data_IF_481075461043
#
_entry.id   IF_481075461043
#
_cell.length_a   1.000
_cell.length_b   1.000
_cell.length_c   1.000
_cell.angle_alpha   90.00
_cell.angle_beta   90.00
_cell.angle_gamma   90.00
#
_symmetry.space_group_name_H-M   'P 1'
#
loop_
_entity.id
_entity.type
_entity.pdbx_description
1 polymer ?
#
# COMPACT_ATOMS: atom_id res chain seq x y z
N UNK A 1 28.99 35.77 125.75
CA UNK A 1 30.40 35.80 124.06
C UNK A 1 30.70 34.82 124.05
N UNK A 2 29.93 33.64 123.15
CA UNK A 2 31.09 32.39 122.98
C UNK A 2 32.81 32.65 121.96
N UNK A 3 33.67 32.69 122.40
CA UNK A 3 34.64 32.97 121.74
C UNK A 3 35.02 31.93 120.60
N UNK A 4 34.75 32.42 119.26
CA UNK A 4 35.51 31.93 118.02
C UNK A 4 36.36 31.93 117.90
N UNK A 5 37.13 30.54 117.31
CA UNK A 5 38.70 30.45 117.77
C UNK A 5 39.29 31.59 116.11
N UNK A 6 40.35 32.10 116.99
CA UNK A 6 41.32 32.79 115.82
C UNK A 6 41.32 31.90 114.56
N UNK A 7 40.91 32.62 113.18
CA UNK A 7 40.53 31.77 112.02
C UNK A 7 39.46 30.78 112.10
N UNK A 8 38.61 31.15 112.28
CA UNK A 8 37.27 30.64 112.01
C UNK A 8 36.70 30.74 110.77
N UNK A 9 36.92 31.79 110.39
CA UNK A 9 36.10 31.93 108.82
C UNK A 9 37.46 31.38 107.58
N UNK A 10 38.46 30.80 108.25
CA UNK A 10 39.08 29.53 107.51
C UNK A 10 39.28 28.58 107.50
N UNK A 11 38.21 27.94 108.89
CA UNK A 11 37.49 26.83 109.03
C UNK A 11 36.25 26.25 108.29
N UNK A 12 35.30 27.49 108.41
CA UNK A 12 33.92 27.51 107.68
C UNK A 12 34.45 27.74 105.91
N UNK A 13 35.53 28.44 105.29
CA UNK A 13 36.20 28.22 104.31
C UNK A 13 36.43 26.93 103.62
N UNK A 14 37.29 26.37 104.67
CA UNK A 14 37.61 24.46 104.35
C UNK A 14 36.70 23.69 104.30
N UNK A 15 35.20 23.76 105.56
CA UNK A 15 34.94 22.89 105.43
C UNK A 15 33.50 22.99 104.17
N UNK A 16 33.15 24.17 103.95
CA UNK A 16 32.52 24.80 102.74
C UNK A 16 32.68 24.22 101.57
N UNK A 17 34.50 24.29 101.57
CA UNK A 17 35.13 23.71 100.30
C UNK A 17 35.05 22.35 100.17
N UNK A 18 35.45 21.67 101.34
CA UNK A 18 35.13 20.07 101.56
C UNK A 18 33.50 19.65 100.90
N UNK A 19 32.24 20.60 101.49
CA UNK A 19 31.21 20.10 101.59
C UNK A 19 30.87 20.03 99.91
N UNK A 20 31.50 21.58 99.50
CA UNK A 20 30.96 22.12 98.09
C UNK A 20 31.60 20.61 97.01
N UNK A 21 32.78 20.35 97.37
CA UNK A 21 33.01 18.86 96.54
C UNK A 21 32.74 17.68 96.66
N UNK A 22 32.12 17.67 97.92
CA UNK A 22 31.72 16.57 98.16
C UNK A 22 29.94 16.65 97.76
N UNK A 23 29.15 17.47 97.53
CA UNK A 23 28.08 17.78 96.33
C UNK A 23 28.28 17.75 95.23
N UNK A 24 29.35 18.45 94.60
CA UNK A 24 29.50 17.97 93.49
C UNK A 24 30.43 16.68 92.56
N UNK A 25 30.68 16.17 93.49
CA UNK A 25 31.12 14.60 93.35
C UNK A 25 30.11 13.36 93.74
N UNK A 26 29.03 14.06 94.39
CA UNK A 26 27.56 13.38 94.13
C UNK A 26 26.94 13.33 93.35
N UNK A 27 26.81 14.76 92.70
CA UNK A 27 26.07 15.03 90.86
C UNK A 27 27.16 14.22 90.34
N UNK A 28 27.82 14.46 90.11
CA UNK A 28 28.66 13.89 89.01
C UNK A 28 28.61 11.78 89.33
N UNK A 29 28.75 11.79 90.41
CA UNK A 29 27.94 10.12 90.59
C UNK A 29 26.68 9.76 90.27
N UNK A 30 25.85 10.72 90.38
CA UNK A 30 24.34 10.94 89.94
C UNK A 30 23.91 10.86 88.59
N UNK A 31 24.66 12.10 87.88
CA UNK A 31 24.91 12.27 86.53
C UNK A 31 25.02 10.65 85.45
N UNK A 32 26.05 10.20 85.99
CA UNK A 32 26.10 8.88 85.19
C UNK A 32 25.16 8.17 85.66
N UNK A 33 24.38 7.82 86.64
CA UNK A 33 23.01 6.92 86.34
C UNK A 33 22.01 6.95 85.71
N UNK A 34 21.93 8.71 85.11
CA UNK A 34 20.87 8.97 84.30
C UNK A 34 20.48 8.32 83.26
N UNK A 35 21.69 7.59 82.99
CA UNK A 35 21.15 6.66 81.77
C UNK A 35 20.97 5.12 81.76
N UNK A 36 20.68 5.06 83.21
CA UNK A 36 20.31 4.02 84.00
C UNK A 36 18.95 4.51 84.46
N UNK A 37 18.26 5.64 84.94
CA UNK A 37 16.93 5.88 85.38
C UNK A 37 16.26 6.11 83.74
N UNK A 38 17.13 6.29 82.49
CA UNK A 38 15.93 6.70 81.51
C UNK A 38 16.15 5.52 80.50
N UNK A 39 17.14 4.19 81.08
CA UNK A 39 17.03 2.83 80.18
C UNK A 39 15.38 2.93 80.32
N UNK A 40 14.65 3.41 79.48
CA UNK A 40 13.18 2.51 79.04
C UNK A 40 13.93 0.85 78.74
N UNK A 41 14.11 0.21 79.40
CA UNK A 41 13.73 -1.44 79.32
C UNK A 41 12.88 -1.57 78.71
N UNK A 42 12.98 -1.41 77.26
CA UNK A 42 12.30 -2.52 76.21
C UNK A 42 12.41 -3.93 76.56
N UNK A 43 11.22 -4.55 77.56
CA UNK A 43 11.47 -5.92 77.91
C UNK A 43 11.06 -6.84 76.10
N UNK A 44 12.74 -7.21 76.32
CA UNK A 44 13.21 -8.21 75.57
C UNK A 44 13.25 -9.36 76.64
N UNK A 45 12.37 -9.66 76.91
CA UNK A 45 11.46 -10.91 77.48
C UNK A 45 10.35 -11.78 76.29
N UNK A 46 11.16 -13.26 75.85
CA UNK A 46 10.45 -13.87 75.29
C UNK A 46 8.91 -13.80 75.76
N UNK A 47 7.89 -13.73 74.32
CA UNK A 47 6.67 -13.47 74.81
C UNK A 47 5.61 -12.77 73.52
N UNK A 48 5.79 -13.37 71.91
CA UNK A 48 5.24 -12.90 71.31
C UNK A 48 5.97 -11.43 70.50
N UNK A 49 6.11 -11.71 69.79
CA UNK A 49 5.91 -10.64 68.00
C UNK A 49 4.85 -9.47 68.61
N UNK A 50 4.92 -8.35 68.41
CA UNK A 50 4.65 -7.54 68.36
C UNK A 50 4.09 -7.30 67.00
N UNK A 51 2.85 -8.14 67.11
CA UNK A 51 2.00 -8.32 66.29
C UNK A 51 0.99 -7.01 65.61
N UNK A 52 2.23 -5.73 65.05
CA UNK A 52 0.97 -4.54 64.80
C UNK A 52 0.02 -5.76 64.21
N UNK A 53 -1.74 -5.62 64.33
CA UNK A 53 -2.27 -6.53 64.25
C UNK A 53 -2.65 -6.29 62.19
N UNK A 54 -1.99 -5.46 61.60
CA UNK A 54 -2.08 -5.42 60.71
C UNK A 54 -0.74 -5.64 59.80
N UNK A 55 0.48 -5.90 60.42
CA UNK A 55 1.53 -6.31 59.58
C UNK A 55 1.75 -7.44 59.00
N UNK A 56 0.77 -8.61 59.12
CA UNK A 56 0.72 -9.35 58.36
C UNK A 56 0.42 -8.99 57.04
N UNK A 57 -0.71 -8.20 57.23
CA UNK A 57 -1.90 -7.94 55.84
C UNK A 57 -0.58 -7.17 55.18
N UNK A 58 -0.10 -5.97 55.65
CA UNK A 58 1.11 -5.46 54.85
C UNK A 58 1.77 -5.65 54.09
N UNK A 59 2.64 -6.79 54.48
CA UNK A 59 3.47 -7.89 53.78
C UNK A 59 2.66 -8.93 53.10
N UNK A 60 1.66 -9.12 52.90
CA UNK A 60 0.55 -9.72 52.15
C UNK A 60 0.19 -8.80 51.00
N UNK A 61 -0.13 -7.45 51.44
CA UNK A 61 -0.74 -6.05 50.61
C UNK A 61 1.13 -5.93 49.45
N UNK A 62 2.24 -5.88 50.18
CA UNK A 62 3.78 -5.31 49.31
C UNK A 62 3.56 -6.90 48.83
N UNK A 63 3.70 -7.83 48.81
CA UNK A 63 3.91 -8.73 47.85
C UNK A 63 2.73 -9.33 46.95
N UNK A 64 1.15 -8.84 47.22
CA UNK A 64 -0.06 -8.42 46.00
C UNK A 64 -0.08 -7.69 45.22
N UNK A 65 1.46 -6.83 45.37
CA UNK A 65 1.41 -5.33 44.38
C UNK A 65 2.71 -5.52 43.95
N UNK A 66 3.96 -6.63 44.25
CA UNK A 66 5.36 -7.21 43.44
C UNK A 66 4.58 -8.52 42.73
N UNK A 67 3.68 -9.09 43.12
CA UNK A 67 3.45 -10.37 42.33
C UNK A 67 3.05 -10.40 40.78
N UNK A 68 3.41 -10.70 39.53
CA UNK A 68 3.30 -10.76 38.44
C UNK A 68 1.63 -11.34 38.26
N UNK A 69 0.39 -10.11 37.73
CA UNK A 69 -0.46 -10.90 37.27
C UNK A 69 -0.83 -11.16 36.31
N UNK A 70 -1.09 -12.70 35.66
CA UNK A 70 -1.50 -12.90 34.20
C UNK A 70 -2.53 -12.78 34.34
N UNK A 71 -2.85 -11.90 33.49
CA UNK A 71 -4.52 -11.06 33.25
C UNK A 71 -5.10 -12.28 31.80
N UNK A 72 -5.89 -12.73 32.26
CA UNK A 72 -6.41 -13.79 31.08
C UNK A 72 -7.46 -12.75 30.43
N UNK A 73 -7.09 -13.30 28.97
CA UNK A 73 -8.12 -13.02 27.96
C UNK A 73 -9.13 -13.03 27.74
N UNK A 74 -10.20 -12.58 27.44
CA UNK A 74 -11.88 -12.91 27.72
C UNK A 74 -12.13 -13.26 26.53
N UNK A 75 -12.82 -14.70 25.75
CA UNK A 75 -13.70 -14.68 24.85
C UNK A 75 -15.09 -13.48 24.34
N UNK A 76 -13.87 -12.54 23.21
CA UNK A 76 -15.86 -11.87 22.76
C UNK A 76 -15.71 -12.08 21.66
N UNK A 77 -17.30 -12.49 21.01
CA UNK A 77 -17.50 -12.65 19.84
C UNK A 77 -16.67 -13.61 18.60
N UNK A 78 -16.20 -14.46 19.60
CA UNK A 78 -15.45 -15.72 19.13
C UNK A 78 -14.13 -15.25 18.85
N UNK A 79 -13.16 -14.34 19.82
CA UNK A 79 -11.77 -14.02 19.68
C UNK A 79 -11.91 -13.52 20.62
N UNK A 80 -10.15 -13.84 21.63
CA UNK A 80 -9.51 -13.63 22.75
C UNK A 80 -9.28 -11.99 22.75
N UNK A 81 -9.85 -11.24 23.64
CA UNK A 81 -9.52 -9.82 23.53
C UNK A 81 -8.90 -9.54 25.11
N UNK A 82 -7.99 -8.37 25.12
CA UNK A 82 -7.64 -7.76 26.49
C UNK A 82 -8.56 -7.48 27.05
N UNK A 83 -8.27 -6.72 28.66
CA UNK A 83 -9.48 -6.38 29.19
C UNK A 83 -8.91 -5.01 29.39
N UNK A 84 -7.49 -4.35 29.42
CA UNK A 84 -6.90 -3.23 29.59
C UNK A 84 -6.29 -2.30 28.58
N UNK A 85 -6.80 -3.09 27.14
CA UNK A 85 -6.64 -2.31 25.87
C UNK A 85 -7.98 -2.48 24.89
N UNK A 86 -8.15 -1.15 25.01
CA UNK A 86 -9.59 -1.01 23.95
C UNK A 86 -9.48 -1.56 22.76
N UNK A 87 -10.50 -2.14 21.96
CA UNK A 87 -10.46 -2.74 20.57
C UNK A 87 -11.28 -1.43 20.12
N UNK A 88 -10.98 -1.09 18.58
CA UNK A 88 -11.75 -0.28 17.80
C UNK A 88 -13.57 -0.67 17.54
N UNK A 89 -14.43 -0.52 18.10
CA UNK A 89 -15.61 -0.65 17.82
C UNK A 89 -16.36 0.61 16.35
N UNK A 90 -16.92 -0.07 15.32
CA UNK A 90 -17.67 0.82 14.51
C UNK A 90 -19.39 1.47 15.31
N UNK A 91 -19.65 2.22 14.26
CA UNK A 91 -21.22 2.07 14.45
C UNK A 91 -21.40 1.94 13.40
N UNK A 92 -22.48 0.91 13.15
CA UNK A 92 -23.25 0.51 11.98
C UNK A 92 -24.38 1.98 11.86
N UNK A 93 -24.69 2.75 10.50
CA UNK A 93 -25.56 3.72 10.03
C UNK A 93 -26.49 3.32 10.30
N UNK A 94 -26.96 1.68 10.12
CA UNK A 94 -27.97 1.53 10.48
C UNK A 94 -28.99 1.27 11.78
N UNK A 95 -27.88 0.42 12.03
CA UNK A 95 -27.90 0.08 13.70
C UNK A 95 -27.23 0.79 14.92
N UNK A 96 -27.35 2.20 15.17
CA UNK A 96 -26.22 2.51 16.15
C UNK A 96 -25.74 2.03 17.57
N UNK A 97 -27.19 0.70 18.10
CA UNK A 97 -26.63 0.31 18.84
C UNK A 97 -26.29 -1.03 19.14
N UNK A 98 -25.50 -1.91 17.87
CA UNK A 98 -24.76 -2.89 17.67
C UNK A 98 -23.31 -2.58 17.12
N UNK A 99 -22.36 -2.69 18.32
CA UNK A 99 -21.01 -2.29 17.91
C UNK A 99 -21.01 -3.20 16.88
N UNK A 100 -20.08 -2.67 15.56
CA UNK A 100 -19.58 -3.30 14.59
C UNK A 100 -17.86 -4.18 15.08
N UNK A 101 -18.05 -5.28 15.54
CA UNK A 101 -16.08 -6.05 15.43
C UNK A 101 -15.76 -6.26 14.56
N UNK A 102 -15.12 -5.47 13.56
CA UNK A 102 -14.37 -6.24 12.61
C UNK A 102 -13.52 -7.31 12.50
N UNK A 103 -12.37 -7.45 13.65
CA UNK A 103 -11.95 -8.46 13.97
C UNK A 103 -12.96 -10.50 14.53
N UNK A 104 -14.01 -9.89 14.84
CA UNK A 104 -14.93 -11.14 14.96
C UNK A 104 -15.25 -12.13 13.98
N UNK A 105 -15.25 -13.36 14.29
CA UNK A 105 -15.21 -14.37 13.45
C UNK A 105 -16.57 -14.43 13.15
N UNK A 106 -17.65 -14.16 13.76
CA UNK A 106 -19.31 -14.27 13.40
C UNK A 106 -19.77 -13.12 11.99
N UNK A 107 -18.68 -12.18 11.86
CA UNK A 107 -19.20 -11.05 11.72
C UNK A 107 -19.40 -11.05 10.10
N UNK A 108 -19.48 -10.60 9.40
CA UNK A 108 -19.97 -10.47 7.50
C UNK A 108 -18.57 -9.16 7.77
N UNK A 109 -18.37 -9.39 6.54
CA UNK A 109 -17.18 -8.14 6.20
C UNK A 109 -17.82 -7.23 5.76
N UNK A 110 -17.59 -5.82 6.33
CA UNK A 110 -18.19 -4.41 6.30
C UNK A 110 -18.12 -4.13 5.08
N UNK A 111 -17.37 -4.81 3.47
CA UNK A 111 -17.55 -4.40 2.63
C UNK A 111 -17.00 -5.78 1.65
N UNK A 112 -17.97 -6.57 1.63
CA UNK A 112 -17.80 -7.40 0.30
C UNK A 112 -17.14 -7.25 -0.93
N UNK A 113 -16.34 -8.08 -1.34
CA UNK A 113 -15.99 -9.28 -0.44
C UNK A 113 -14.52 -9.41 -0.10
N UNK A 114 -13.81 -7.78 0.23
CA UNK A 114 -12.96 -7.77 1.17
C UNK A 114 -13.06 -8.60 2.64
N UNK A 115 -12.68 -9.18 3.24
CA UNK A 115 -12.14 -9.40 4.44
C UNK A 115 -11.96 -8.31 5.50
N UNK A 116 -13.00 -8.33 6.80
CA UNK A 116 -12.65 -7.07 8.07
C UNK A 116 -11.28 -7.75 8.18
N UNK A 117 -10.08 -8.78 8.41
CA UNK A 117 -8.98 -8.80 8.38
C UNK A 117 -8.14 -7.46 7.74
N UNK A 118 -8.22 -7.92 6.31
CA UNK A 118 -7.54 -7.32 5.56
C UNK A 118 -7.01 -5.67 6.16
N UNK A 119 -8.41 -5.04 5.86
CA UNK A 119 -8.50 -3.86 6.50
C UNK A 119 -7.52 -3.24 7.86
N UNK A 120 -7.40 -3.83 8.87
CA UNK A 120 -6.94 -4.15 10.17
C UNK A 120 -5.35 -4.53 9.76
N UNK A 121 -5.08 -5.17 8.96
CA UNK A 121 -3.51 -5.76 9.02
C UNK A 121 -3.00 -4.87 7.96
N UNK A 122 -3.77 -3.86 6.44
CA UNK A 122 -3.05 -3.34 5.92
C UNK A 122 -2.91 -1.80 6.22
N UNK A 123 -4.04 -1.42 7.03
CA UNK A 123 -4.33 -0.39 7.61
C UNK A 123 -5.22 0.42 6.83
N UNK A 124 -5.59 -0.03 5.73
CA UNK A 124 -6.73 0.91 5.03
C UNK A 124 -7.79 1.17 5.59
N UNK A 125 -8.55 2.75 5.16
CA UNK A 125 -9.85 2.72 5.88
C UNK A 125 -10.61 2.18 5.58
N UNK A 126 -11.49 1.32 6.67
CA UNK A 126 -12.77 1.06 6.37
C UNK A 126 -13.97 1.65 6.65
N UNK A 127 -13.75 2.70 7.22
CA UNK A 127 -14.94 3.36 7.38
C UNK A 127 -16.14 4.37 6.83
N UNK A 128 -15.47 4.18 5.18
CA UNK A 128 -16.42 4.53 4.17
C UNK A 128 -17.13 3.45 3.88
N UNK A 129 -18.61 4.22 3.20
CA UNK A 129 -19.28 3.20 2.38
C UNK A 129 -18.47 2.64 1.28
N UNK A 130 -17.76 4.01 0.53
CA UNK A 130 -17.23 3.28 -0.53
C UNK A 130 -15.54 2.75 -0.65
N UNK A 131 -15.18 2.85 0.57
CA UNK A 131 -14.30 2.10 0.89
C UNK A 131 -13.23 1.33 -0.26
N UNK A 132 -14.05 0.50 -0.60
CA UNK A 132 -13.74 -0.38 -1.75
C UNK A 132 -12.94 0.06 -2.70
N UNK A 133 -13.46 1.43 -3.50
CA UNK A 133 -13.29 2.48 -4.69
C UNK A 133 -12.46 3.80 -4.24
N UNK A 134 -11.76 3.63 -2.83
CA UNK A 134 -11.21 4.96 -2.21
C UNK A 134 -9.32 3.91 -2.37
N UNK A 135 -8.92 5.24 -3.08
CA UNK A 135 -7.32 4.87 -3.10
C UNK A 135 -6.76 5.53 -1.96
N UNK A 136 -6.36 5.06 -1.01
CA UNK A 136 -5.63 5.69 0.24
C UNK A 136 -4.82 6.07 0.50
N UNK A 137 -3.77 5.31 -0.87
CA UNK A 137 -2.04 6.07 -0.71
C UNK A 137 -1.88 7.07 -1.43
N UNK A 138 -2.93 7.34 -3.16
CA UNK A 138 -3.13 7.90 -3.71
C UNK A 138 -2.12 7.79 -4.96
N UNK A 139 -1.64 6.21 -5.22
CA UNK A 139 -1.06 5.37 -6.41
C UNK A 139 -2.06 5.51 -7.70
N UNK A 140 -3.24 5.88 -7.58
CA UNK A 140 -3.85 5.55 -8.57
C UNK A 140 -4.93 4.19 -8.50
N UNK A 141 -4.51 3.29 -7.72
CA UNK A 141 -5.06 1.86 -7.81
C UNK A 141 -6.30 2.13 -6.53
N UNK A 142 -7.20 1.38 -6.70
CA UNK A 142 -8.19 1.55 -5.35
C UNK A 142 -8.02 0.18 -4.57
N UNK A 143 -8.34 0.15 -3.21
CA UNK A 143 -7.99 -0.58 -1.98
C UNK A 143 -8.56 -2.12 -2.26
N UNK A 144 -10.00 -2.11 -3.41
CA UNK A 144 -10.34 -2.76 -4.09
C UNK A 144 -9.30 -3.82 -5.12
N UNK A 145 -8.91 -3.32 -5.89
CA UNK A 145 -7.62 -3.75 -6.69
C UNK A 145 -6.19 -4.22 -6.60
N UNK A 146 -5.93 -3.29 -5.02
CA UNK A 146 -4.52 -3.89 -4.58
C UNK A 146 -5.04 -5.27 -3.41
N UNK A 147 -5.96 -5.42 -2.75
CA UNK A 147 -6.91 -6.49 -2.27
C UNK A 147 -6.78 -8.07 -3.18
N UNK A 148 -6.93 -7.50 -4.48
CA UNK A 148 -7.01 -8.50 -5.80
C UNK A 148 -5.49 -8.86 -5.80
N UNK A 149 -5.04 -8.01 -6.46
CA UNK A 149 -3.31 -8.14 -6.69
C UNK A 149 -2.72 -8.24 -5.53
N UNK A 150 -3.35 -8.33 -4.01
CA UNK A 150 -2.08 -8.60 -2.88
C UNK A 150 -1.11 -7.53 -2.81
N UNK A 151 -1.52 -6.53 -3.00
CA UNK A 151 -0.48 -5.53 -2.79
C UNK A 151 -0.61 -4.31 -0.65
N UNK A 152 0.15 -3.29 -1.29
CA UNK A 152 -0.40 -2.78 -0.05
C UNK A 152 -0.90 -1.26 -0.04
N UNK A 153 -2.40 -0.91 0.47
CA UNK A 153 -3.32 -0.15 0.43
C UNK A 153 -3.13 1.31 0.77
N UNK A 154 -1.53 1.18 1.36
CA UNK A 154 -0.86 2.09 2.12
C UNK A 154 0.42 2.70 2.23
N UNK A 155 0.99 1.98 0.56
CA UNK A 155 2.03 2.04 0.51
C UNK A 155 2.27 2.30 -1.16
N UNK A 156 2.52 3.62 -1.44
CA UNK A 156 2.39 4.08 -2.95
C UNK A 156 3.57 3.35 -3.58
N UNK A 157 4.52 2.85 -3.28
CA UNK A 157 5.65 1.73 -3.60
C UNK A 157 5.34 0.47 -3.97
N UNK A 158 3.75 0.20 -3.09
CA UNK A 158 3.47 -1.29 -3.24
C UNK A 158 2.10 -1.39 -4.63
N UNK A 159 2.56 -0.71 -5.66
CA UNK A 159 1.29 -1.14 -6.64
C UNK A 159 0.95 -2.38 -7.32
N UNK A 160 0.32 -2.83 -8.09
CA UNK A 160 -0.47 -3.52 -8.67
C UNK A 160 0.50 -3.48 -10.23
N UNK A 161 -0.05 -4.71 -10.68
CA UNK A 161 0.01 -4.15 -11.79
C UNK A 161 0.22 -3.36 -12.94
N UNK A 162 0.48 -2.78 -13.86
CA UNK A 162 0.26 -1.38 -13.99
C UNK A 162 -0.89 -1.36 -15.46
N UNK A 163 -0.10 -3.28 -15.92
CA UNK A 163 -1.16 -3.43 -17.08
C UNK A 163 -2.70 -3.63 -17.10
N UNK A 164 -2.91 -3.35 -15.56
CA UNK A 164 -4.35 -3.59 -14.99
C UNK A 164 -5.10 -2.23 -15.84
N UNK A 165 -4.24 -0.94 -15.48
CA UNK A 165 -5.09 0.13 -15.85
C UNK A 165 -4.89 0.65 -17.54
N UNK A 166 -4.16 -0.51 -17.87
CA UNK A 166 -4.29 -0.39 -19.74
C UNK A 166 -5.55 0.38 -19.91
N UNK A 167 -6.17 1.21 -20.23
CA UNK A 167 -7.43 1.47 -20.80
C UNK A 167 -6.85 1.70 -22.59
N UNK A 168 -7.95 1.12 -23.39
CA UNK A 168 -8.41 1.68 -24.95
C UNK A 168 -8.36 2.88 -24.95
N UNK A 169 -7.59 3.89 -25.59
CA UNK A 169 -7.71 5.58 -26.03
C UNK A 169 -8.44 5.46 -26.86
N UNK A 170 -7.86 4.97 -27.93
CA UNK A 170 -7.94 5.33 -29.32
C UNK A 170 -7.10 4.34 -30.39
N UNK A 171 -8.03 3.72 -31.56
CA UNK A 171 -7.28 3.27 -32.67
C UNK A 171 -6.85 4.09 -33.94
N UNK A 172 -5.90 4.31 -34.75
CA UNK A 172 -5.49 5.00 -35.53
C UNK A 172 -4.91 4.34 -36.65
N UNK A 173 -5.79 3.86 -37.34
CA UNK A 173 -5.54 3.27 -38.64
C UNK A 173 -5.46 4.07 -39.99
N UNK A 174 -4.32 3.87 -40.26
CA UNK A 174 -3.79 4.36 -41.69
C UNK A 174 -4.85 3.91 -42.78
N UNK A 175 -5.67 4.37 -43.55
CA UNK A 175 -6.06 3.96 -44.92
C UNK A 175 -4.84 3.53 -45.93
N UNK A 176 -5.18 2.63 -46.32
CA UNK A 176 -3.97 2.71 -48.05
C UNK A 176 -4.50 1.70 -48.58
N UNK A 177 -4.23 2.08 -49.90
CA UNK A 177 -4.39 0.77 -51.08
C UNK A 177 -3.15 1.37 -52.29
N UNK A 178 -3.05 -0.01 -52.69
CA UNK A 178 -2.41 -0.01 -54.20
C UNK A 178 -2.76 0.11 -55.36
N UNK A 179 -3.21 1.11 -55.92
CA UNK A 179 -3.54 1.35 -57.35
C UNK A 179 -3.09 0.74 -58.67
N UNK A 180 -3.80 0.13 -59.00
CA UNK A 180 -3.25 -0.45 -60.53
C UNK A 180 -3.55 0.35 -61.48
N UNK A 181 -1.76 1.29 -61.61
CA UNK A 181 -0.90 1.82 -62.32
C UNK A 181 -1.05 0.95 -63.99
N UNK A 182 0.37 1.53 -64.56
CA UNK A 182 0.59 0.85 -65.55
C UNK A 182 0.83 -0.65 -65.99
N UNK A 183 0.80 -1.30 -66.81
CA UNK A 183 0.32 -2.47 -67.27
C UNK A 183 1.11 -3.04 -68.25
N UNK A 184 2.03 -3.18 -68.75
CA UNK A 184 2.54 -3.53 -70.47
C UNK A 184 3.88 -4.73 -70.18
N UNK A 185 2.88 -5.79 -71.30
CA UNK A 185 3.79 -7.47 -71.23
C UNK A 185 3.80 -8.15 -69.96
N UNK A 186 2.60 -7.80 -69.34
CA UNK A 186 2.94 -8.77 -68.06
C UNK A 186 3.83 -8.07 -67.13
N UNK A 187 4.20 -7.16 -67.15
CA UNK A 187 4.81 -6.15 -66.28
C UNK A 187 4.16 -4.88 -65.88
N UNK A 188 4.17 -4.65 -63.95
CA UNK A 188 3.36 -4.09 -63.87
C UNK A 188 4.34 -2.64 -62.83
N UNK A 189 3.41 -1.59 -62.55
CA UNK A 189 4.07 -0.54 -62.20
C UNK A 189 2.73 0.04 -61.55
N UNK A 190 2.62 0.15 -59.73
CA UNK A 190 1.64 0.51 -59.33
C UNK A 190 2.40 1.76 -58.41
N UNK A 191 0.77 2.10 -58.22
CA UNK A 191 0.84 3.45 -57.36
C UNK A 191 0.38 3.42 -55.96
N UNK A 192 0.84 3.84 -54.36
CA UNK A 192 0.10 3.65 -53.38
C UNK A 192 -0.45 4.67 -53.32
N UNK A 193 -1.51 5.00 -52.55
CA UNK A 193 -2.31 6.14 -51.99
C UNK A 193 -2.83 5.89 -51.02
N UNK A 194 -2.34 6.60 -49.34
CA UNK A 194 -2.88 6.54 -48.65
C UNK A 194 -3.38 7.69 -47.60
N UNK A 195 -4.13 7.23 -46.86
CA UNK A 195 -4.66 8.80 -45.95
C UNK A 195 -4.27 8.17 -44.23
N UNK A 196 -3.61 9.48 -43.65
CA UNK A 196 -3.38 9.63 -42.19
C UNK A 196 -5.00 9.47 -41.44
N UNK A 197 -4.82 8.84 -40.06
CA UNK A 197 -5.84 8.66 -39.46
C UNK A 197 -6.99 9.70 -39.74
N UNK A 198 -6.40 10.84 -39.31
CA UNK A 198 -7.06 11.94 -39.33
C UNK A 198 -7.34 12.99 -41.01
N UNK A 199 -7.16 11.76 -41.88
CA UNK A 199 -7.84 12.13 -43.10
C UNK A 199 -6.95 13.48 -43.38
N UNK A 200 -5.55 14.29 -42.99
CA UNK A 200 -5.52 15.70 -43.79
C UNK A 200 -3.69 15.20 -44.26
N UNK A 201 -3.27 13.96 -43.99
CA UNK A 201 -2.12 13.60 -44.91
C UNK A 201 -2.48 12.61 -45.70
N UNK A 202 -2.19 13.06 -46.77
CA UNK A 202 -1.78 11.60 -48.33
C UNK A 202 -0.52 11.27 -48.27
N UNK A 203 -0.67 10.28 -47.88
CA UNK A 203 0.49 9.52 -48.24
C UNK A 203 0.68 9.00 -49.87
N UNK A 204 1.99 8.83 -50.65
CA UNK A 204 1.88 8.36 -51.84
C UNK A 204 3.15 7.81 -52.01
N UNK A 205 3.45 6.80 -53.15
CA UNK A 205 4.47 6.40 -53.30
C UNK A 205 3.87 5.88 -55.15
N UNK A 206 5.15 5.30 -56.00
CA UNK A 206 4.86 4.73 -56.87
C UNK A 206 6.15 4.24 -57.39
N UNK A 207 6.18 2.95 -58.32
CA UNK A 207 6.90 2.31 -59.35
C UNK A 207 7.06 3.31 -60.56
N UNK A 208 8.00 3.35 -61.20
CA UNK A 208 8.39 4.19 -62.83
C UNK A 208 7.82 3.35 -63.42
N UNK A 209 7.61 4.02 -64.81
CA UNK A 209 6.92 3.24 -65.50
C UNK A 209 8.32 2.53 -66.50
N UNK A 210 9.43 3.11 -65.80
CA UNK A 210 10.88 2.70 -66.60
C UNK A 210 11.26 1.22 -65.69
N UNK A 211 11.07 0.79 -64.42
CA UNK A 211 10.96 -0.08 -63.68
C UNK A 211 10.01 -1.02 -63.60
N UNK A 212 9.14 -1.54 -64.37
CA UNK A 212 7.99 -2.19 -64.54
C UNK A 212 8.37 -3.63 -63.86
N UNK A 213 7.46 -3.95 -62.21
CA UNK A 213 7.92 -5.04 -61.63
C UNK A 213 7.55 -6.29 -62.48
N UNK A 214 8.07 -7.38 -62.62
CA UNK A 214 8.02 -8.47 -63.08
C UNK A 214 7.36 -9.55 -61.79
N UNK A 215 6.27 -11.03 -62.29
CA UNK A 215 6.05 -11.60 -60.97
C UNK A 215 7.25 -12.04 -60.04
N UNK A 216 7.21 -12.37 -59.24
CA UNK A 216 8.78 -11.97 -57.89
C UNK A 216 9.30 -10.89 -57.81
N UNK A 217 9.00 -9.95 -58.05
CA UNK A 217 9.74 -8.80 -57.30
C UNK A 217 9.22 -8.02 -56.14
N UNK A 218 9.77 -7.39 -55.81
CA UNK A 218 9.91 -6.18 -54.49
C UNK A 218 9.40 -5.01 -55.25
N UNK A 219 8.40 -4.00 -54.44
CA UNK A 219 8.42 -3.06 -54.83
C UNK A 219 8.31 -1.72 -53.78
N UNK A 220 8.17 -0.54 -54.40
CA UNK A 220 8.69 0.96 -53.32
C UNK A 220 9.86 0.58 -53.25
N UNK A 221 11.10 0.93 -54.02
CA UNK A 221 12.21 0.88 -53.47
C UNK A 221 12.53 1.41 -52.30
N UNK A 222 11.99 2.70 -51.87
CA UNK A 222 12.47 3.61 -50.88
C UNK A 222 11.08 4.11 -50.88
N UNK A 223 10.92 5.26 -49.59
CA UNK A 223 9.72 5.70 -49.35
C UNK A 223 8.60 5.06 -48.29
N UNK A 224 7.66 5.48 -48.62
CA UNK A 224 6.33 4.86 -47.86
C UNK A 224 6.17 3.29 -48.30
N UNK A 225 6.23 2.52 -47.50
CA UNK A 225 5.77 0.73 -47.69
C UNK A 225 7.41 0.24 -48.25
N UNK A 226 8.36 0.78 -48.25
CA UNK A 226 9.49 0.66 -49.14
C UNK A 226 10.04 -1.36 -49.05
N UNK A 227 9.93 -1.49 -49.67
CA UNK A 227 10.30 -3.06 -49.78
C UNK A 227 9.55 -3.83 -49.03
N UNK A 228 8.19 -3.86 -49.13
CA UNK A 228 7.05 -4.17 -48.21
C UNK A 228 6.19 -5.14 -48.52
N UNK A 229 6.29 -4.98 -49.69
CA UNK A 229 5.48 -6.33 -51.19
C UNK A 229 6.28 -6.72 -52.16
N UNK A 230 5.43 -7.72 -52.18
CA UNK A 230 6.00 -8.26 -53.44
C UNK A 230 4.91 -9.50 -54.93
N UNK A 231 4.87 -8.78 -55.60
CA UNK A 231 3.98 -8.90 -56.84
C UNK A 231 4.48 -10.46 -57.17
N UNK A 232 2.70 -10.82 -57.35
CA UNK A 232 2.66 -12.33 -57.48
C UNK A 232 2.37 -12.68 -58.79
N UNK A 233 1.59 -11.50 -59.54
CA UNK A 233 1.07 -12.02 -60.53
C UNK A 233 -0.07 -10.77 -61.08
N UNK A 234 -0.80 -11.18 -62.48
CA UNK A 234 -1.79 -10.53 -62.95
C UNK A 234 -3.01 -11.85 -63.17
N UNK A 235 -4.23 -11.09 -62.85
CA UNK A 235 -5.55 -12.53 -63.29
C UNK A 235 -6.55 -11.39 -64.01
N UNK A 236 -7.37 -12.06 -64.76
CA UNK A 236 -8.37 -11.49 -65.53
C UNK A 236 -9.82 -11.99 -65.11
N UNK A 237 -10.19 -11.35 -64.43
CA UNK A 237 -11.43 -11.99 -63.64
C UNK A 237 -12.62 -11.14 -64.35
N UNK A 238 -13.75 -12.06 -64.82
CA UNK A 238 -15.06 -10.97 -65.14
C UNK A 238 -15.79 -10.43 -63.68
N UNK A 239 -16.07 -9.28 -63.86
CA UNK A 239 -16.25 -8.03 -62.43
C UNK A 239 -17.64 -7.84 -63.31
N UNK A 240 -19.21 -7.94 -62.39
CA UNK A 240 -20.29 -7.11 -62.55
C UNK A 240 -19.93 -5.61 -61.42
N UNK A 241 -20.58 -4.79 -62.10
CA UNK A 241 -20.38 -3.39 -62.11
C UNK A 241 -21.59 -3.08 -61.16
N UNK A 242 -21.84 -3.20 -59.62
CA UNK A 242 -23.31 -2.79 -58.75
C UNK A 242 -24.27 -1.79 -59.58
N UNK A 243 -23.47 -0.63 -60.18
CA UNK A 243 -23.90 0.79 -60.59
C UNK A 243 -24.36 0.44 -62.30
N UNK A 244 -23.81 0.10 -63.10
CA UNK A 244 -24.42 -0.47 -64.39
C UNK A 244 -25.26 -1.44 -64.75
N UNK A 245 -24.67 -2.35 -64.04
CA UNK A 245 -24.36 -4.31 -64.26
C UNK A 245 -24.46 -4.45 -65.57
N UNK A 246 -23.43 -4.24 -65.52
CA UNK A 246 -22.63 -4.49 -67.12
C UNK A 246 -21.42 -4.86 -66.16
N UNK A 247 -21.25 -6.20 -67.23
CA UNK A 247 -20.10 -7.90 -66.76
C UNK A 247 -18.77 -7.41 -67.48
N UNK A 248 -18.09 -6.69 -66.75
CA UNK A 248 -16.56 -6.21 -67.66
C UNK A 248 -15.51 -7.47 -67.30
N UNK A 249 -14.37 -7.67 -67.94
CA UNK A 249 -13.23 -8.40 -68.06
C UNK A 249 -12.18 -7.47 -67.27
N UNK A 250 -11.96 -7.59 -65.95
CA UNK A 250 -11.06 -6.50 -65.80
C UNK A 250 -9.80 -7.24 -65.00
N UNK A 251 -8.80 -6.45 -65.33
CA UNK A 251 -7.62 -6.91 -64.27
C UNK A 251 -7.13 -6.85 -63.39
N UNK A 252 -6.81 -7.88 -62.43
CA UNK A 252 -6.39 -7.61 -60.92
C UNK A 252 -4.80 -7.98 -60.95
N UNK A 253 -3.78 -6.98 -60.15
CA UNK A 253 -2.79 -7.45 -60.03
C UNK A 253 -2.54 -7.58 -58.25
N UNK A 254 -2.26 -9.10 -58.03
CA UNK A 254 -1.65 -9.55 -56.98
C UNK A 254 -0.66 -9.20 -56.54
N UNK A 255 -0.65 -9.35 -55.03
CA UNK A 255 0.54 -9.20 -54.47
C UNK A 255 0.87 -9.40 -52.68
N UNK A 256 1.79 -10.10 -52.17
CA UNK A 256 1.80 -10.63 -51.18
C UNK A 256 2.63 -9.58 -50.09
N UNK A 257 2.12 -9.53 -49.12
CA UNK A 257 3.20 -8.91 -47.84
C UNK A 257 3.78 -9.58 -47.20
N UNK A 258 5.41 -8.99 -47.19
CA UNK A 258 6.31 -9.82 -46.66
C UNK A 258 6.49 -8.90 -45.21
N UNK A 259 5.90 -8.08 -44.31
CA UNK A 259 6.56 -7.99 -43.00
C UNK A 259 5.82 -8.83 -42.15
N UNK A 260 6.83 -8.92 -41.23
CA UNK A 260 7.10 -10.48 -40.15
C UNK A 260 5.63 -10.08 -39.65
N UNK A 261 4.63 -9.62 -39.27
CA UNK A 261 3.38 -9.36 -38.62
C UNK A 261 2.09 -9.68 -39.38
N UNK A 262 2.79 -9.70 -40.98
CA UNK A 262 1.41 -10.19 -41.63
C UNK A 262 1.54 -10.45 -42.97
N UNK A 263 2.69 -11.59 -42.84
CA UNK A 263 3.65 -12.32 -43.82
C UNK A 263 2.90 -13.15 -44.61
N UNK A 264 2.49 -13.27 -45.55
CA UNK A 264 1.89 -14.36 -46.45
C UNK A 264 0.32 -13.55 -46.42
N UNK A 265 -0.08 -12.63 -46.29
CA UNK A 265 -1.59 -11.93 -46.55
C UNK A 265 -1.46 -11.30 -48.14
N UNK A 266 -2.81 -11.95 -48.80
CA UNK A 266 -2.58 -11.51 -50.35
C UNK A 266 -3.66 -10.58 -50.01
N UNK A 267 -2.97 -9.32 -51.35
CA UNK A 267 -3.74 -8.38 -51.41
C UNK A 267 -4.08 -8.09 -53.32
N UNK A 268 -5.45 -7.41 -53.77
CA UNK A 268 -5.40 -7.68 -54.93
C UNK A 268 -5.72 -6.21 -55.23
N UNK A 269 -5.12 -5.24 -56.63
CA UNK A 269 -5.25 -4.17 -57.30
C UNK A 269 -5.93 -4.53 -58.49
N UNK A 270 -7.28 -3.65 -58.19
CA UNK A 270 -8.58 -3.78 -59.45
C UNK A 270 -7.54 -2.88 -60.70
N UNK A 271 -7.69 -2.94 -62.11
CA UNK A 271 -7.20 -2.07 -62.82
C UNK A 271 -8.75 -1.59 -63.24
N UNK A 272 -8.45 0.23 -63.48
CA UNK A 272 -9.61 1.20 -63.59
C UNK A 272 -10.42 1.24 -62.75
N UNK A 273 -10.19 0.91 -61.40
CA UNK A 273 -11.18 1.68 -60.17
C UNK A 273 -11.17 2.88 -60.26
N UNK A 274 -12.06 3.26 -60.11
CA UNK A 274 -12.29 4.93 -59.87
C UNK A 274 -11.96 5.37 -58.79
N UNK A 275 -11.35 6.77 -58.35
CA UNK A 275 -11.09 7.12 -57.30
C UNK A 275 -11.54 7.17 -56.41
N UNK A 276 -12.79 7.73 -56.17
CA UNK A 276 -14.32 7.22 -55.45
C UNK A 276 -14.55 6.27 -54.54
N UNK A 277 -14.05 4.85 -55.47
CA UNK A 277 -13.88 3.59 -54.86
C UNK A 277 -13.20 3.15 -54.25
N UNK A 278 -12.17 4.26 -53.99
CA UNK A 278 -10.71 3.78 -53.15
C UNK A 278 -10.74 3.28 -51.60
N UNK A 279 -11.97 4.25 -50.87
CA UNK A 279 -11.78 4.23 -49.57
C UNK A 279 -12.91 2.82 -48.85
N UNK A 280 -13.72 2.05 -49.72
CA UNK A 280 -14.64 1.51 -50.12
C UNK A 280 -13.61 0.17 -49.96
N UNK A 281 -12.40 -0.03 -51.21
CA UNK A 281 -11.55 -1.50 -51.22
C UNK A 281 -10.24 -0.97 -50.63
N UNK A 282 -10.19 0.14 -49.54
CA UNK A 282 -9.00 -0.07 -49.05
C UNK A 282 -8.62 -0.75 -48.03
N UNK A 283 -6.99 -0.88 -47.54
CA UNK A 283 -7.27 -2.06 -46.57
C UNK A 283 -6.57 -0.45 -45.19
N UNK A 284 -6.24 -1.37 -43.91
CA UNK A 284 -6.23 -0.69 -42.81
C UNK A 284 -4.91 -1.24 -42.14
#
# INVERSE_FOLDING_TARGET
>A
MSKLPKNFEKILLGVGGVAALGFAAMGFMKSNAVAADFAREVPTSGGKEIEVPEAPATSKAVSSLTSNRDIDKVEANGRPVDTFVGIPLFADKNNANVPVDPLSTKMKPVHDPIPNRWWIETGADMTFANSPDRDDDGDGFTNKEEWEAKTSPVDKASIPALINKLAYTKDESTMWYVQFGLESSGKWAPRFVGLTPDKKTKLQNRVSAVEMLSPGDTFFKEGVFANRFKFTGLEEREVTSEKTKLTQKVKFALYEELKANKKGEKYESQAGLPDAELEAKAYY
#
